data_IF_455710499614
#
_entry.id   IF_455710499614
#
_cell.length_a   1.000
_cell.length_b   1.000
_cell.length_c   1.000
_cell.angle_alpha   90.00
_cell.angle_beta   90.00
_cell.angle_gamma   90.00
#
_symmetry.space_group_name_H-M   'P 1'
#
loop_
_entity.id
_entity.type
_entity.pdbx_description
1 polymer ?
#
# COMPACT_ATOMS: atom_id res chain seq x y z
N UNK A 1 -36.87 15.12 -16.32
CA UNK A 1 -35.36 15.02 -16.90
C UNK A 1 -34.31 15.94 -16.69
N UNK A 2 -34.23 17.36 -16.84
CA UNK A 2 -33.61 18.60 -16.35
C UNK A 2 -33.01 18.22 -14.70
N UNK A 3 -33.43 17.57 -13.90
CA UNK A 3 -32.92 17.81 -12.22
C UNK A 3 -31.91 16.69 -12.31
N UNK A 4 -31.72 15.54 -12.83
CA UNK A 4 -30.94 14.46 -12.75
C UNK A 4 -29.83 15.12 -13.69
N UNK A 5 -29.31 15.52 -14.57
CA UNK A 5 -28.43 16.00 -14.87
C UNK A 5 -27.96 17.34 -14.30
N UNK A 6 -28.14 18.37 -13.58
CA UNK A 6 -27.98 19.26 -12.35
C UNK A 6 -27.32 18.56 -11.60
N UNK A 7 -27.87 17.23 -10.92
CA UNK A 7 -27.09 16.13 -9.47
C UNK A 7 -26.19 15.84 -9.63
N UNK A 8 -25.88 15.32 -11.35
CA UNK A 8 -24.65 14.63 -11.90
C UNK A 8 -23.51 15.26 -12.45
N UNK A 9 -23.47 16.68 -12.57
CA UNK A 9 -23.15 17.64 -12.62
C UNK A 9 -22.27 18.22 -11.56
N UNK A 10 -22.75 18.07 -10.61
CA UNK A 10 -22.12 18.85 -8.93
C UNK A 10 -21.71 17.36 -8.62
N UNK A 11 -22.28 16.24 -8.73
CA UNK A 11 -21.48 14.81 -8.43
C UNK A 11 -19.94 15.17 -9.19
N UNK A 12 -20.18 15.19 -10.48
CA UNK A 12 -18.87 15.11 -11.01
C UNK A 12 -17.88 16.01 -10.87
N UNK A 13 -18.29 17.24 -10.62
CA UNK A 13 -17.11 18.36 -10.18
C UNK A 13 -16.95 17.94 -8.56
N UNK A 14 -17.80 17.24 -7.43
CA UNK A 14 -17.19 17.74 -6.40
C UNK A 14 -16.04 16.08 -6.82
N UNK A 15 -15.47 14.96 -7.69
CA UNK A 15 -15.05 13.90 -7.66
C UNK A 15 -14.05 14.32 -8.48
N UNK A 16 -14.13 15.37 -9.48
CA UNK A 16 -12.94 15.92 -10.79
C UNK A 16 -11.91 16.24 -9.56
N UNK A 17 -11.58 17.19 -8.72
CA UNK A 17 -9.79 17.30 -8.01
C UNK A 17 -9.47 16.17 -7.52
N UNK A 18 -10.10 15.22 -6.81
CA UNK A 18 -9.73 14.10 -6.13
C UNK A 18 -9.08 13.39 -7.26
N UNK A 19 -9.70 13.16 -8.02
CA UNK A 19 -9.70 12.35 -9.43
C UNK A 19 -8.48 12.71 -10.14
N UNK A 20 -8.30 14.17 -10.40
CA UNK A 20 -7.26 14.72 -11.08
C UNK A 20 -5.79 14.28 -10.71
N UNK A 21 -5.73 14.55 -8.63
CA UNK A 21 -4.58 14.27 -7.95
C UNK A 21 -4.58 12.64 -8.30
N UNK A 22 -5.43 11.54 -8.04
CA UNK A 22 -5.26 10.69 -8.18
C UNK A 22 -4.64 9.95 -9.34
N UNK A 23 -5.40 10.84 -11.14
CA UNK A 23 -4.37 10.33 -11.90
C UNK A 23 -3.10 11.00 -12.55
N UNK A 24 -3.08 11.92 -11.67
CA UNK A 24 -1.57 12.92 -11.64
C UNK A 24 -0.28 12.51 -11.16
N UNK A 25 -0.92 11.83 -10.06
CA UNK A 25 0.11 11.24 -8.75
C UNK A 25 0.48 9.79 -8.27
N UNK A 26 -1.18 8.87 -8.96
CA UNK A 26 -0.91 8.06 -9.00
C UNK A 26 -0.66 7.07 -10.62
N UNK A 27 -1.65 6.71 -11.10
CA UNK A 27 -1.81 6.48 -12.62
C UNK A 27 -0.56 7.24 -13.58
N UNK A 28 -0.41 7.84 -14.07
CA UNK A 28 1.04 8.75 -14.71
C UNK A 28 1.99 7.89 -14.12
N UNK A 29 2.45 8.01 -13.12
CA UNK A 29 3.79 7.33 -12.96
C UNK A 29 3.61 5.33 -12.72
N UNK A 30 2.82 5.23 -12.19
CA UNK A 30 2.44 3.83 -12.78
C UNK A 30 2.78 3.35 -14.39
N UNK A 31 2.09 3.93 -14.90
CA UNK A 31 2.13 4.06 -16.58
C UNK A 31 4.04 4.24 -17.57
N UNK A 32 4.34 5.21 -16.31
CA UNK A 32 5.64 5.82 -16.50
C UNK A 32 6.42 4.55 -16.45
N UNK A 33 6.39 4.14 -15.30
CA UNK A 33 6.79 2.98 -14.57
C UNK A 33 7.07 1.62 -15.65
N UNK A 34 5.90 0.99 -15.85
CA UNK A 34 5.31 -0.06 -17.39
C UNK A 34 6.15 0.69 -18.27
N UNK A 35 6.17 1.70 -19.31
CA UNK A 35 7.12 2.38 -20.31
C UNK A 35 8.77 2.34 -19.88
N UNK A 36 9.10 2.39 -19.00
CA UNK A 36 10.33 2.54 -18.04
C UNK A 36 10.98 0.66 -17.73
N UNK A 37 10.12 0.14 -18.21
CA UNK A 37 10.26 -1.24 -17.84
C UNK A 37 10.70 -1.79 -19.06
N UNK A 38 10.81 -1.79 -19.80
CA UNK A 38 10.64 -2.09 -21.44
C UNK A 38 11.98 -1.09 -22.02
N UNK A 39 12.86 -0.21 -21.16
CA UNK A 39 14.31 0.66 -21.54
C UNK A 39 15.01 0.16 -20.71
N UNK A 40 15.80 0.60 -21.37
CA UNK A 40 17.08 0.94 -20.21
C UNK A 40 17.17 2.18 -19.51
N UNK A 41 17.04 2.25 -18.45
CA UNK A 41 16.68 3.74 -17.73
C UNK A 41 17.42 3.82 -16.13
N UNK A 42 18.07 4.74 -16.07
CA UNK A 42 18.81 4.63 -15.14
C UNK A 42 19.02 6.22 -14.89
N UNK A 43 17.61 7.06 -14.49
CA UNK A 43 17.73 8.42 -14.68
C UNK A 43 18.18 9.62 -15.06
N UNK A 44 19.97 9.08 -15.35
CA UNK A 44 21.09 10.12 -15.95
C UNK A 44 21.13 10.19 -17.29
N UNK A 45 20.83 8.84 -17.65
CA UNK A 45 21.03 9.07 -19.36
C UNK A 45 19.65 8.37 -20.00
N UNK A 46 19.65 9.41 -21.00
CA UNK A 46 17.52 8.95 -21.90
C UNK A 46 17.69 7.54 -21.63
N UNK A 47 16.48 7.30 -21.91
CA UNK A 47 15.79 6.22 -21.69
C UNK A 47 16.55 5.40 -23.22
N UNK A 48 16.71 4.16 -23.51
CA UNK A 48 16.60 3.41 -24.66
C UNK A 48 16.09 2.46 -24.34
N UNK A 49 15.05 2.21 -25.27
CA UNK A 49 13.93 1.23 -25.78
C UNK A 49 14.49 -0.40 -25.70
N UNK A 50 14.50 -1.31 -25.02
CA UNK A 50 14.93 -2.67 -24.93
C UNK A 50 14.27 -4.30 -24.94
N UNK A 51 13.58 -3.70 -25.05
CA UNK A 51 12.22 -4.36 -25.42
C UNK A 51 12.03 -5.04 -23.74
N UNK A 52 11.68 -6.43 -24.44
CA UNK A 52 12.11 -7.90 -23.26
C UNK A 52 12.78 -8.13 -22.26
N UNK A 53 14.33 -7.55 -22.35
CA UNK A 53 15.63 -7.83 -21.65
C UNK A 53 15.05 -7.50 -20.19
N UNK A 54 14.97 -6.56 -19.66
CA UNK A 54 14.84 -6.36 -18.64
C UNK A 54 13.99 -7.55 -17.73
N UNK A 55 13.04 -8.06 -18.43
CA UNK A 55 11.99 -9.44 -17.82
C UNK A 55 12.68 -10.65 -17.56
N UNK A 56 14.11 -10.81 -19.40
CA UNK A 56 14.36 -12.02 -19.40
C UNK A 56 15.36 -11.79 -18.20
N UNK A 57 16.22 -10.73 -17.84
CA UNK A 57 17.15 -10.35 -16.72
C UNK A 57 15.85 -10.73 -15.53
N UNK A 58 15.21 -10.40 -14.84
CA UNK A 58 14.16 -10.79 -14.10
C UNK A 58 14.25 -12.11 -13.47
N UNK A 59 14.00 -13.23 -14.52
CA UNK A 59 13.71 -14.58 -14.20
C UNK A 59 15.64 -15.08 -14.62
N UNK A 60 16.42 -14.91 -14.49
CA UNK A 60 17.84 -15.26 -14.70
C UNK A 60 18.69 -14.59 -13.08
N UNK A 61 18.61 -13.73 -12.43
CA UNK A 61 18.93 -12.74 -11.62
C UNK A 61 18.66 -13.50 -10.39
N UNK A 62 19.28 -14.28 -9.51
CA UNK A 62 19.39 -15.02 -8.03
C UNK A 62 18.75 -14.46 -7.32
N UNK A 63 18.98 -12.74 -6.91
CA UNK A 63 19.11 -12.11 -6.06
C UNK A 63 17.58 -11.58 -6.11
N UNK A 64 17.18 -11.10 -7.22
CA UNK A 64 15.98 -10.77 -7.80
C UNK A 64 14.88 -11.94 -7.41
N UNK A 65 14.88 -13.10 -7.98
CA UNK A 65 13.93 -13.76 -7.52
C UNK A 65 14.17 -14.77 -5.75
N UNK A 66 15.37 -14.50 -5.19
CA UNK A 66 15.24 -14.82 -3.66
C UNK A 66 14.69 -13.63 -3.17
N UNK A 67 14.05 -12.02 -3.73
CA UNK A 67 13.90 -11.39 -2.92
C UNK A 67 12.52 -10.88 -3.03
N UNK A 68 11.93 -11.86 -4.43
CA UNK A 68 10.47 -12.13 -4.52
C UNK A 68 10.23 -13.21 -3.81
N UNK A 69 10.59 -14.15 -3.71
CA UNK A 69 10.57 -15.74 -2.51
C UNK A 69 9.99 -15.17 -1.42
N UNK A 70 11.19 -14.08 -1.36
CA UNK A 70 11.17 -13.88 0.34
C UNK A 70 10.08 -13.20 0.74
N UNK A 71 10.09 -11.96 -0.59
CA UNK A 71 8.75 -11.14 0.15
C UNK A 71 6.98 -11.65 0.03
N UNK A 72 6.82 -12.50 -0.77
CA UNK A 72 6.01 -13.50 -1.13
C UNK A 72 6.03 -14.06 0.26
N UNK A 73 6.88 -15.16 0.79
CA UNK A 73 6.82 -16.29 1.63
C UNK A 73 6.03 -15.08 3.25
N UNK A 74 6.99 -13.97 3.19
CA UNK A 74 6.77 -12.85 4.65
C UNK A 74 5.55 -12.46 4.62
N UNK A 75 4.54 -11.94 2.78
CA UNK A 75 3.21 -11.59 2.93
C UNK A 75 2.55 -12.65 3.22
N UNK A 76 2.89 -13.59 2.62
CA UNK A 76 1.43 -14.67 3.02
C UNK A 76 1.82 -15.77 4.50
N UNK A 77 2.70 -15.57 4.61
CA UNK A 77 2.75 -15.50 6.75
C UNK A 77 1.90 -14.43 7.46
N UNK A 78 2.67 -13.40 7.15
CA UNK A 78 2.18 -12.32 8.55
C UNK A 78 1.51 -11.32 8.04
N UNK A 79 0.61 -11.66 6.99
CA UNK A 79 -0.72 -10.92 6.86
C UNK A 79 -1.66 -12.02 7.45
N UNK A 80 -2.12 -13.38 6.90
CA UNK A 80 -3.01 -13.71 7.72
C UNK A 80 -2.66 -13.90 8.74
N UNK A 81 -1.78 -14.20 9.47
CA UNK A 81 -1.56 -14.17 10.92
C UNK A 81 -1.81 -12.25 11.52
N UNK A 82 -1.71 -11.90 11.24
CA UNK A 82 -1.63 -10.57 12.18
C UNK A 82 -3.18 -10.30 11.74
N UNK A 83 -4.10 -10.37 10.57
CA UNK A 83 -5.21 -10.43 10.74
C UNK A 83 -5.75 -11.74 11.55
N UNK A 84 -5.72 -12.76 11.85
CA UNK A 84 -6.44 -13.40 12.83
C UNK A 84 -5.83 -12.77 14.04
N UNK A 85 -5.33 -12.58 14.16
CA UNK A 85 -4.44 -12.59 15.86
C UNK A 85 -5.49 -10.63 15.96
N UNK A 86 -5.30 -10.30 15.25
CA UNK A 86 -5.97 -8.53 15.18
C UNK A 86 -7.77 -8.88 15.06
N UNK A 87 -8.03 -9.52 14.42
CA UNK A 87 -10.09 -10.01 14.55
C UNK A 87 -9.67 -10.62 15.75
N UNK A 88 -9.36 -11.63 15.99
CA UNK A 88 -9.73 -12.30 17.41
C UNK A 88 -9.57 -11.41 18.72
N UNK A 89 -8.87 -10.60 18.46
CA UNK A 89 -8.76 -9.26 19.67
C UNK A 89 -9.86 -8.36 19.42
N UNK A 90 -9.95 -8.17 18.10
CA UNK A 90 -11.81 -7.18 18.17
C UNK A 90 -12.90 -7.74 18.65
N UNK A 91 -12.66 -8.95 18.01
CA UNK A 91 -14.26 -10.25 18.81
C UNK A 91 -14.29 -10.13 19.56
N UNK A 92 -12.96 -10.48 20.43
CA UNK A 92 -13.05 -10.22 22.24
C UNK A 92 -13.40 -9.17 23.09
N UNK A 93 -12.86 -7.96 22.63
CA UNK A 93 -13.18 -6.53 22.84
C UNK A 93 -14.30 -6.32 22.33
N UNK A 94 -14.99 -6.57 21.39
CA UNK A 94 -16.56 -6.16 20.85
C UNK A 94 -17.81 -6.85 21.84
N UNK A 95 -17.82 -8.33 22.33
CA UNK A 95 -18.36 -9.25 22.97
C UNK A 95 -18.06 -8.98 24.36
N UNK A 96 -17.00 -9.15 25.04
CA UNK A 96 -17.21 -9.17 26.50
C UNK A 96 -16.51 -7.38 26.98
N UNK A 97 -16.08 -6.33 26.47
CA UNK A 97 -15.84 -5.40 26.91
C UNK A 97 -16.23 -4.12 25.83
N UNK A 98 -17.55 -4.43 25.21
CA UNK A 98 -17.91 -3.45 24.52
C UNK A 98 -18.30 -1.80 25.41
N UNK A 99 -18.26 -1.75 26.84
CA UNK A 99 -18.44 -0.74 27.52
C UNK A 99 -17.73 -0.86 28.89
N UNK A 100 -16.75 -1.28 28.77
CA UNK A 100 -16.14 -1.01 29.73
C UNK A 100 -14.79 -0.22 29.71
N UNK A 101 -14.45 0.28 30.71
CA UNK A 101 -13.05 1.08 30.85
C UNK A 101 -12.06 0.49 30.88
N UNK A 102 -11.90 -1.05 30.77
CA UNK A 102 -10.85 -1.65 30.20
C UNK A 102 -10.79 -2.07 29.25
N UNK A 103 -12.07 -2.05 28.24
CA UNK A 103 -11.90 -1.95 26.90
C UNK A 103 -11.74 -0.74 26.37
N UNK A 104 -12.03 0.32 26.88
CA UNK A 104 -11.92 1.97 26.41
C UNK A 104 -9.81 1.80 26.32
N UNK A 105 -9.15 1.90 27.31
CA UNK A 105 -7.93 1.69 27.45
C UNK A 105 -7.75 0.91 26.64
N UNK A 106 -7.45 -0.49 26.68
CA UNK A 106 -6.75 -1.30 25.55
C UNK A 106 -7.02 -0.45 24.00
N UNK A 107 -8.14 -0.69 23.54
CA UNK A 107 -8.30 0.19 22.23
C UNK A 107 -7.28 1.14 21.93
N UNK A 108 -7.39 2.12 22.94
CA UNK A 108 -6.54 3.35 23.28
C UNK A 108 -4.74 3.02 22.91
N UNK A 109 -4.57 2.09 23.65
CA UNK A 109 -3.29 1.58 24.19
C UNK A 109 -2.41 0.89 22.86
N UNK A 110 -3.36 0.37 22.10
CA UNK A 110 -2.92 -0.42 20.72
C UNK A 110 -3.35 0.24 19.69
N UNK A 111 -3.51 1.53 19.65
CA UNK A 111 -3.51 2.57 18.61
C UNK A 111 -2.02 3.25 18.75
N UNK A 112 -1.40 3.59 19.91
CA UNK A 112 -0.10 3.69 19.99
C UNK A 112 0.95 4.00 19.95
N UNK A 113 0.90 2.16 19.44
CA UNK A 113 2.53 1.74 18.32
C UNK A 113 2.35 2.47 16.66
N UNK A 114 1.28 2.42 16.51
CA UNK A 114 0.64 2.86 14.80
C UNK A 114 0.96 4.24 14.61
N UNK A 115 0.71 5.11 15.92
CA UNK A 115 0.90 6.56 15.62
C UNK A 115 2.95 7.21 15.68
N UNK A 116 3.69 5.82 16.19
CA UNK A 116 5.15 6.28 16.46
C UNK A 116 5.53 6.16 14.32
N UNK A 117 6.62 7.06 14.45
CA UNK A 117 7.75 6.99 13.27
C UNK A 117 7.85 5.86 12.85
N UNK A 118 8.06 5.22 11.68
CA UNK A 118 8.43 3.87 11.22
C UNK A 118 10.00 4.59 11.46
N UNK A 119 10.38 5.50 11.49
CA UNK A 119 12.10 5.66 11.77
C UNK A 119 12.41 5.71 12.74
N UNK A 120 11.49 5.92 13.65
CA UNK A 120 11.74 5.18 15.61
C UNK A 120 11.68 3.94 15.72
N UNK A 121 10.45 3.29 15.00
CA UNK A 121 10.46 2.21 15.45
C UNK A 121 12.04 1.24 14.92
N UNK A 122 12.20 1.67 13.32
CA UNK A 122 12.78 0.70 13.02
C UNK A 122 14.78 1.01 14.10
N UNK A 123 15.01 2.31 14.49
CA UNK A 123 16.39 2.36 15.64
C UNK A 123 16.32 1.56 16.49
N UNK A 124 15.11 1.48 17.09
CA UNK A 124 15.00 0.77 18.67
C UNK A 124 15.39 -0.91 18.18
N UNK A 125 14.71 -1.25 16.84
CA UNK A 125 15.01 -2.64 16.46
C UNK A 125 16.57 -3.26 16.00
N UNK A 126 17.40 -2.26 15.88
CA UNK A 126 18.66 -2.18 15.35
C UNK A 126 19.91 -2.05 16.58
N UNK A 127 19.42 -1.37 17.87
CA UNK A 127 20.47 -1.35 18.84
C UNK A 127 20.27 -2.45 19.67
#
# INVERSE_FOLDING_TARGET
MQKKNKEALFAYTYILPGFILLLTFYLIPILMDVVFSFTKYNVIQSPKFIGMKNFQRLFSDKFILAGIKNTLIYSFITVPIQTIISLTIAALLASKFKNSKFGEFTRSALFIPVIASAVLISTLWLN
#
